data_IF_552094291955
#
_entry.id   IF_552094291955
#
_cell.length_a   1.000
_cell.length_b   1.000
_cell.length_c   1.000
_cell.angle_alpha   90.00
_cell.angle_beta   90.00
_cell.angle_gamma   90.00
#
_symmetry.space_group_name_H-M   'P 1'
#
loop_
_entity.id
_entity.type
_entity.pdbx_description
1 polymer ?
#
# COMPACT_ATOMS: atom_id res chain seq x y z
N UNK A 1 -48.52 43.59 -19.49
CA UNK A 1 -47.94 42.49 -21.14
C UNK A 1 -46.21 42.25 -19.94
N UNK A 2 -45.68 41.17 -20.24
CA UNK A 2 -44.46 41.18 -20.06
C UNK A 2 -43.75 41.39 -21.12
N UNK A 3 -42.63 42.35 -21.45
CA UNK A 3 -41.45 42.03 -21.87
C UNK A 3 -40.44 40.68 -21.78
N UNK A 4 -40.15 39.78 -21.90
CA UNK A 4 -39.21 38.67 -22.00
C UNK A 4 -38.12 39.13 -23.02
N UNK A 5 -36.56 39.07 -22.71
CA UNK A 5 -35.21 39.02 -23.27
C UNK A 5 -34.08 38.50 -22.69
N UNK A 6 -34.15 37.24 -22.38
CA UNK A 6 -32.81 37.20 -21.68
C UNK A 6 -31.95 37.51 -22.41
N UNK A 7 -30.50 37.71 -21.94
CA UNK A 7 -29.55 36.75 -22.44
C UNK A 7 -28.13 37.53 -21.40
N UNK A 8 -27.43 36.70 -20.62
CA UNK A 8 -26.22 36.02 -21.22
C UNK A 8 -25.23 37.49 -20.18
N UNK A 9 -24.60 37.37 -18.81
CA UNK A 9 -22.94 36.54 -19.10
C UNK A 9 -22.67 36.99 -17.80
N UNK A 10 -21.80 35.42 -17.85
CA UNK A 10 -20.90 35.17 -16.36
C UNK A 10 -20.26 35.79 -15.39
N UNK A 11 -20.72 35.44 -14.42
CA UNK A 11 -20.28 35.65 -13.03
C UNK A 11 -18.94 35.64 -13.15
N UNK A 12 -17.70 36.45 -13.45
CA UNK A 12 -16.55 36.58 -12.98
C UNK A 12 -16.49 37.32 -12.06
N UNK A 13 -15.68 36.57 -10.98
CA UNK A 13 -15.23 37.20 -9.46
C UNK A 13 -15.45 36.28 -8.07
N UNK A 14 -15.18 34.87 -8.11
CA UNK A 14 -14.65 34.47 -6.56
C UNK A 14 -13.21 34.66 -6.91
N UNK A 15 -13.10 35.81 -6.20
CA UNK A 15 -11.55 36.13 -5.46
C UNK A 15 -11.04 34.44 -4.91
N UNK A 16 -10.07 34.18 -5.66
CA UNK A 16 -9.79 33.00 -4.69
C UNK A 16 -8.77 33.47 -3.88
N UNK A 17 -8.89 33.64 -2.89
CA UNK A 17 -8.03 34.09 -1.60
C UNK A 17 -7.49 32.96 -0.67
N UNK A 18 -6.64 32.90 -0.41
CA UNK A 18 -6.02 32.16 1.12
C UNK A 18 -6.10 30.66 0.85
N UNK A 19 -4.95 30.09 0.32
CA UNK A 19 -4.01 28.75 1.16
C UNK A 19 -4.80 28.66 1.77
N UNK A 20 -4.96 26.92 1.16
CA UNK A 20 -5.04 25.46 1.75
C UNK A 20 -3.84 25.71 2.68
N UNK A 21 -3.16 25.39 3.34
CA UNK A 21 -2.23 24.24 3.94
C UNK A 21 -2.43 23.40 3.84
N UNK A 22 -2.72 22.24 3.41
CA UNK A 22 -2.79 21.44 3.31
C UNK A 22 -2.41 20.58 4.54
N UNK A 23 -2.75 20.18 5.68
CA UNK A 23 -2.02 20.02 7.07
C UNK A 23 -1.47 18.73 6.25
N UNK A 24 0.29 18.58 7.33
CA UNK A 24 0.99 17.52 6.62
C UNK A 24 0.46 16.38 6.48
N UNK A 25 -0.63 15.94 7.45
CA UNK A 25 -1.50 15.00 7.81
C UNK A 25 -2.17 14.57 6.54
N UNK A 26 -2.49 15.35 5.61
CA UNK A 26 -3.22 15.39 4.48
C UNK A 26 -2.45 14.85 3.29
N UNK A 27 -0.84 15.53 3.35
CA UNK A 27 -0.26 15.22 2.57
C UNK A 27 0.21 13.53 2.87
N UNK A 28 0.24 12.78 4.03
CA UNK A 28 1.04 11.66 4.12
C UNK A 28 -0.19 10.79 4.22
N UNK A 29 -1.61 10.87 3.41
CA UNK A 29 -2.37 10.15 4.26
C UNK A 29 -2.45 9.08 2.66
N UNK A 30 -2.23 7.58 2.97
CA UNK A 30 -2.11 6.73 2.13
C UNK A 30 -3.14 6.68 0.68
N UNK A 31 -2.90 6.30 -0.33
CA UNK A 31 -3.80 6.67 -1.37
C UNK A 31 -3.33 5.17 -2.43
N UNK A 32 -4.91 4.60 -2.81
CA UNK A 32 -5.24 3.68 -3.52
C UNK A 32 -4.84 4.34 -5.13
N UNK A 33 -3.67 3.29 -5.71
CA UNK A 33 -3.78 3.49 -7.39
C UNK A 33 -4.43 2.67 -8.11
N UNK A 34 -5.02 3.28 -9.33
CA UNK A 34 -5.22 2.54 -10.33
C UNK A 34 -4.21 1.60 -11.54
N UNK A 35 -4.66 0.97 -12.03
CA UNK A 35 -3.93 -0.18 -12.58
C UNK A 35 -2.83 0.84 -13.31
N UNK A 36 -2.91 1.74 -14.02
CA UNK A 36 -1.95 2.51 -14.61
C UNK A 36 -0.96 3.03 -14.08
N UNK A 37 -1.15 4.51 -12.61
CA UNK A 37 -0.35 4.57 -11.81
C UNK A 37 0.14 3.62 -10.81
N UNK A 38 -0.37 2.26 -10.66
CA UNK A 38 0.13 1.38 -9.90
C UNK A 38 1.58 0.76 -10.25
N UNK A 39 0.95 0.21 -11.57
CA UNK A 39 2.34 -0.03 -12.56
C UNK A 39 3.43 0.69 -12.42
N UNK A 40 3.25 1.97 -12.39
CA UNK A 40 4.22 3.22 -12.63
C UNK A 40 5.07 3.36 -11.40
N UNK A 41 3.98 3.46 -10.12
CA UNK A 41 4.80 3.18 -8.79
C UNK A 41 5.82 2.33 -8.67
N UNK A 42 5.55 0.94 -8.96
CA UNK A 42 5.96 -0.18 -8.31
C UNK A 42 6.96 -0.18 -9.10
N UNK A 43 7.06 0.36 -10.54
CA UNK A 43 8.45 0.36 -11.26
C UNK A 43 9.42 0.98 -10.55
N UNK A 44 8.99 2.41 -9.94
CA UNK A 44 9.87 3.43 -9.47
C UNK A 44 10.58 2.74 -8.04
N UNK A 45 9.91 1.87 -7.04
CA UNK A 45 10.35 1.21 -6.69
C UNK A 45 11.11 -0.18 -6.29
N UNK A 46 11.30 -0.54 -7.79
CA UNK A 46 12.20 -1.38 -7.90
C UNK A 46 11.24 -3.08 -7.52
N UNK A 47 9.97 -2.63 -7.58
CA UNK A 47 9.26 -3.87 -7.58
C UNK A 47 9.53 -5.14 -8.13
N UNK A 48 10.12 -6.78 -8.15
CA UNK A 48 10.37 -7.23 -8.57
C UNK A 48 9.49 -8.36 -9.20
N UNK A 49 8.54 -7.83 -9.85
CA UNK A 49 7.05 -8.54 -9.57
C UNK A 49 6.31 -7.94 -11.14
N UNK A 50 5.60 -8.49 -11.95
CA UNK A 50 4.97 -8.40 -12.95
C UNK A 50 3.71 -7.20 -13.38
N UNK A 51 3.13 -6.84 -14.52
CA UNK A 51 2.23 -6.21 -13.79
C UNK A 51 0.98 -6.28 -13.15
N UNK A 52 0.71 -5.47 -12.59
CA UNK A 52 -0.68 -5.01 -11.58
C UNK A 52 -1.76 -5.31 -12.04
N UNK A 53 -2.74 -7.00 -11.48
CA UNK A 53 -3.75 -7.59 -11.59
C UNK A 53 -5.04 -6.90 -11.06
N UNK A 54 -5.99 -7.44 -11.81
CA UNK A 54 -7.07 -6.99 -12.07
C UNK A 54 -7.65 -6.97 -10.39
N UNK A 55 -7.58 -7.59 -9.45
CA UNK A 55 -7.63 -7.57 -8.11
C UNK A 55 -6.94 -7.50 -7.82
N UNK A 56 -5.60 -7.02 -7.98
CA UNK A 56 -4.53 -6.61 -6.77
C UNK A 56 -4.92 -4.66 -6.28
N UNK A 57 -4.48 -4.77 -4.88
CA UNK A 57 -4.76 -3.41 -4.12
C UNK A 57 -3.20 -3.00 -4.17
N UNK A 58 -2.87 -1.60 -4.67
CA UNK A 58 -1.84 -1.09 -4.27
C UNK A 58 -1.99 0.08 -4.03
N UNK A 59 -1.23 0.29 -2.75
CA UNK A 59 -1.46 1.63 -1.90
C UNK A 59 -0.21 2.39 -1.64
N UNK A 60 -0.12 4.01 -2.04
CA UNK A 60 1.61 4.54 -1.83
C UNK A 60 1.09 5.11 -0.91
N UNK A 61 2.56 6.02 -0.15
CA UNK A 61 2.54 6.95 1.16
C UNK A 61 3.33 8.13 0.11
N UNK A 62 3.07 9.13 -0.15
CA UNK A 62 3.99 10.35 -0.81
C UNK A 62 5.09 9.76 -1.66
N UNK A 63 4.96 8.65 -2.34
CA UNK A 63 6.20 8.20 -3.38
C UNK A 63 7.69 7.32 -2.56
N UNK A 64 7.28 7.68 -1.33
CA UNK A 64 8.44 7.41 -0.13
C UNK A 64 7.91 5.73 0.04
N UNK A 65 6.61 5.30 -0.41
CA UNK A 65 6.50 4.11 0.27
C UNK A 65 5.51 3.30 -0.47
N UNK A 66 5.46 2.09 -0.53
CA UNK A 66 4.45 1.22 -1.34
C UNK A 66 4.06 -0.23 -0.61
N UNK A 67 2.76 -0.27 -0.35
CA UNK A 67 2.47 -1.65 -0.91
C UNK A 67 1.46 -2.47 -1.66
N UNK A 68 1.67 -3.59 -2.36
CA UNK A 68 0.87 -4.12 -2.98
C UNK A 68 0.28 -5.25 -2.31
N UNK A 69 -0.91 -5.84 -2.30
CA UNK A 69 -1.51 -7.05 -2.47
C UNK A 69 -2.21 -7.65 -3.76
N UNK A 70 -2.31 -8.93 -3.78
CA UNK A 70 -3.14 -9.87 -4.46
C UNK A 70 -4.52 -10.32 -3.72
N UNK A 71 -5.50 -9.64 -3.95
CA UNK A 71 -6.57 -10.24 -3.46
C UNK A 71 -7.27 -11.09 -4.28
N UNK A 72 -7.83 -12.38 -3.64
CA UNK A 72 -8.65 -13.39 -3.69
C UNK A 72 -9.71 -13.95 -2.94
N UNK A 73 -10.68 -13.06 -2.30
CA UNK A 73 -11.25 -12.88 -1.61
C UNK A 73 -11.77 -14.29 -1.19
N UNK A 74 -12.00 -14.54 0.14
CA UNK A 74 -11.69 -13.98 1.11
C UNK A 74 -10.26 -13.88 1.68
N UNK A 75 -9.46 -14.07 0.74
CA UNK A 75 -7.54 -13.99 1.04
C UNK A 75 -7.00 -12.41 0.32
N UNK A 76 -6.23 -12.54 1.44
CA UNK A 76 -5.78 -11.69 0.45
C UNK A 76 -3.65 -12.14 0.98
N UNK A 77 -2.56 -11.97 -0.23
CA UNK A 77 -1.63 -12.23 -0.03
C UNK A 77 -0.35 -10.49 -0.44
N UNK A 78 0.33 -10.26 0.59
CA UNK A 78 0.96 -8.91 0.55
C UNK A 78 2.39 -9.95 -0.06
N UNK A 79 2.23 -9.31 -1.53
CA UNK A 79 3.24 -9.17 -2.70
C UNK A 79 4.58 -8.23 -2.09
N UNK A 80 4.23 -7.09 -2.24
CA UNK A 80 5.42 -6.11 -1.86
C UNK A 80 4.98 -4.91 -0.98
N UNK A 81 6.27 -4.80 -0.11
CA UNK A 81 6.07 -3.53 0.92
C UNK A 81 7.63 -3.20 1.09
N UNK A 82 7.59 -1.80 0.49
CA UNK A 82 8.65 -1.21 0.52
C UNK A 82 8.55 0.37 0.83
N UNK A 83 9.53 0.94 1.73
CA UNK A 83 9.80 2.17 2.01
C UNK A 83 11.60 2.61 1.12
N UNK A 84 11.33 3.71 1.06
CA UNK A 84 13.00 4.22 0.65
C UNK A 84 13.40 4.38 1.55
N UNK A 85 14.89 4.01 1.20
CA UNK A 85 15.99 4.05 2.16
C UNK A 85 16.00 5.58 3.07
N UNK A 86 16.07 6.50 2.51
CA UNK A 86 15.81 8.07 3.04
C UNK A 86 14.41 7.83 3.87
N UNK A 87 13.65 7.62 3.93
CA UNK A 87 12.52 7.47 4.51
C UNK A 87 12.21 6.35 5.59
N UNK A 88 13.00 5.32 5.49
CA UNK A 88 13.13 4.07 6.46
C UNK A 88 12.88 4.95 7.92
N UNK A 89 12.39 3.86 9.24
CA UNK A 89 12.58 4.26 10.66
C UNK A 89 11.57 5.21 10.82
N UNK A 90 10.94 5.57 9.94
CA UNK A 90 9.72 7.08 10.93
C UNK A 90 8.27 5.87 10.36
N UNK A 91 7.92 4.76 10.48
CA UNK A 91 6.84 4.21 10.70
C UNK A 91 6.19 4.04 9.58
N UNK A 92 6.65 4.65 8.77
CA UNK A 92 5.98 4.66 7.07
C UNK A 92 5.25 3.31 6.60
N UNK A 93 5.86 2.28 7.07
CA UNK A 93 5.80 0.94 6.61
C UNK A 93 4.47 0.11 7.47
N UNK A 94 4.89 0.67 8.54
CA UNK A 94 3.78 0.18 9.83
C UNK A 94 2.12 0.80 9.07
N UNK A 95 2.25 2.09 9.06
CA UNK A 95 1.17 2.97 8.37
C UNK A 95 0.31 2.65 7.07
N UNK A 96 1.54 2.36 6.51
CA UNK A 96 0.49 1.65 5.02
C UNK A 96 0.25 0.06 5.41
N UNK A 97 0.89 -0.52 5.84
CA UNK A 97 0.07 -2.18 6.55
C UNK A 97 -1.16 -1.71 7.01
N UNK A 98 -1.16 -1.08 8.18
CA UNK A 98 -2.30 -0.50 9.50
C UNK A 98 -3.36 -0.22 8.17
N UNK A 99 -3.37 0.60 7.58
CA UNK A 99 -4.11 1.33 6.18
C UNK A 99 -5.03 0.55 5.05
N UNK A 100 -3.78 -0.58 4.51
CA UNK A 100 -3.89 -1.10 3.85
C UNK A 100 -5.20 -2.72 4.64
N UNK A 101 -4.61 -3.19 5.38
CA UNK A 101 -5.38 -4.03 6.63
C UNK A 101 -6.69 -3.63 6.63
N UNK A 102 -6.80 -2.67 6.82
CA UNK A 102 -8.09 -1.81 7.54
C UNK A 102 -9.16 -1.65 5.67
N UNK A 103 -8.65 -1.26 4.87
CA UNK A 103 -9.05 -1.23 3.45
C UNK A 103 -9.37 -2.44 3.35
N UNK A 104 -8.87 -3.48 3.33
CA UNK A 104 -9.08 -4.77 3.10
C UNK A 104 -9.91 -5.68 3.35
N UNK A 105 -10.02 -5.21 5.06
CA UNK A 105 -11.22 -6.04 5.55
C UNK A 105 -12.63 -5.50 5.52
N UNK A 106 -12.78 -4.38 5.47
CA UNK A 106 -13.83 -3.55 5.46
C UNK A 106 -14.56 -3.01 4.29
N UNK A 107 -14.03 -3.10 3.23
CA UNK A 107 -14.14 -2.67 1.68
C UNK A 107 -14.25 -3.60 0.62
N UNK A 108 -13.61 -5.09 0.46
CA UNK A 108 -13.27 -6.33 -0.02
C UNK A 108 -13.78 -7.52 0.79
N UNK A 109 -14.14 -7.20 2.16
CA UNK A 109 -14.43 -8.56 3.09
C UNK A 109 -13.08 -9.32 3.49
N UNK A 110 -12.14 -9.13 3.09
CA UNK A 110 -10.65 -10.19 3.12
C UNK A 110 -11.21 -10.27 5.01
N UNK A 111 -10.48 -11.92 5.47
CA UNK A 111 -10.74 -12.22 6.38
C UNK A 111 -9.61 -13.00 7.13
N UNK A 112 -8.43 -13.20 6.15
CA UNK A 112 -7.15 -13.92 6.07
C UNK A 112 -6.18 -13.26 5.28
N UNK A 113 -5.18 -13.20 6.00
CA UNK A 113 -4.41 -12.00 5.14
C UNK A 113 -2.92 -13.27 4.97
N UNK A 114 -1.78 -12.80 4.28
CA UNK A 114 -1.10 -14.48 4.09
C UNK A 114 0.41 -13.44 3.59
N UNK A 115 1.51 -13.70 3.72
CA UNK A 115 2.92 -13.20 3.39
C UNK A 115 3.95 -13.83 3.85
N UNK A 116 4.89 -13.35 2.85
CA UNK A 116 6.27 -14.23 2.55
C UNK A 116 7.44 -13.42 3.44
N UNK A 117 8.03 -13.62 3.79
CA UNK A 117 9.23 -12.48 4.82
C UNK A 117 10.59 -13.50 4.94
N UNK A 118 11.63 -12.80 4.36
CA UNK A 118 13.54 -13.71 4.83
C UNK A 118 13.52 -13.80 6.11
N UNK A 119 13.92 -14.98 6.23
CA UNK A 119 14.18 -15.55 7.92
C UNK A 119 15.15 -14.10 8.11
N UNK A 120 16.23 -13.49 7.20
CA UNK A 120 17.08 -12.56 7.51
C UNK A 120 17.07 -11.30 8.09
N UNK A 121 15.47 -11.10 7.28
CA UNK A 121 14.52 -9.56 8.00
C UNK A 121 14.10 -9.75 8.70
N UNK A 122 14.52 -9.59 9.71
CA UNK A 122 14.21 -9.20 11.20
C UNK A 122 13.47 -8.30 11.71
N UNK A 123 13.46 -6.86 10.72
CA UNK A 123 12.90 -5.53 10.91
C UNK A 123 11.90 -5.64 10.66
N UNK A 124 11.14 -6.60 8.84
CA UNK A 124 10.13 -7.06 8.21
C UNK A 124 9.73 -7.79 9.35
N UNK A 125 9.78 -8.96 9.73
CA UNK A 125 9.28 -9.78 10.70
C UNK A 125 8.59 -9.31 11.84
N UNK A 126 9.22 -8.69 12.71
CA UNK A 126 9.09 -8.00 14.13
C UNK A 126 7.75 -7.13 13.30
N UNK A 127 7.89 -6.23 12.71
CA UNK A 127 7.00 -5.35 12.30
C UNK A 127 5.30 -6.19 11.68
N UNK A 128 5.77 -7.02 11.38
CA UNK A 128 4.17 -7.79 10.97
C UNK A 128 4.03 -8.68 12.24
N UNK A 129 4.66 -9.45 12.72
CA UNK A 129 4.53 -9.67 14.61
C UNK A 129 3.72 -8.70 15.05
N UNK A 130 4.04 -7.17 15.36
CA UNK A 130 3.35 -6.92 15.50
C UNK A 130 1.90 -6.66 15.42
N UNK A 131 1.19 -6.98 14.05
CA UNK A 131 0.39 -6.52 13.39
C UNK A 131 -0.54 -7.65 13.38
N UNK A 132 -0.34 -8.56 14.29
CA UNK A 132 -0.73 -9.84 14.31
C UNK A 132 -0.69 -11.39 13.83
N UNK A 133 0.48 -11.09 12.31
CA UNK A 133 0.96 -12.21 11.74
C UNK A 133 1.59 -13.09 12.54
N UNK A 134 1.42 -14.47 12.08
CA UNK A 134 1.98 -15.52 12.89
C UNK A 134 2.54 -16.74 11.75
N UNK A 135 3.86 -16.98 12.42
CA UNK A 135 4.23 -17.72 11.43
C UNK A 135 4.05 -19.25 11.56
N UNK A 136 3.58 -19.88 10.10
CA UNK A 136 2.78 -21.43 9.80
C UNK A 136 3.28 -22.00 9.18
N UNK A 137 4.77 -21.72 8.34
CA UNK A 137 5.64 -22.60 7.83
C UNK A 137 6.82 -21.50 7.55
N UNK A 138 7.77 -22.48 7.45
CA UNK A 138 9.19 -21.94 6.20
C UNK A 138 9.08 -22.69 5.08
N UNK A 139 9.58 -21.47 4.03
CA UNK A 139 10.04 -22.07 2.83
C UNK A 139 11.60 -22.41 2.80
N UNK A 140 12.26 -23.17 2.90
CA UNK A 140 13.54 -23.68 2.70
C UNK A 140 14.27 -23.37 1.62
N UNK A 141 15.11 -22.79 1.73
CA UNK A 141 16.10 -21.71 -0.04
C UNK A 141 15.36 -21.10 -0.86
N UNK A 142 14.43 -20.47 -0.14
CA UNK A 142 13.65 -19.89 -1.36
C UNK A 142 13.84 -18.42 -1.87
N UNK A 143 14.76 -17.75 -1.00
CA UNK A 143 15.44 -16.61 -1.55
C UNK A 143 16.87 -16.84 -1.48
N UNK A 144 17.42 -16.46 -3.11
CA UNK A 144 18.94 -16.26 -3.36
C UNK A 144 19.38 -15.33 -3.60
N UNK A 145 19.89 -15.19 -2.49
CA UNK A 145 21.54 -14.46 -2.45
C UNK A 145 21.79 -14.13 -3.92
N UNK A 146 21.70 -12.84 -4.28
CA UNK A 146 22.01 -12.71 -5.93
C UNK A 146 23.95 -12.65 -5.71
N UNK A 147 24.38 -11.64 -4.40
CA UNK A 147 25.69 -11.66 -4.70
C UNK A 147 26.77 -12.84 -3.80
N UNK A 148 25.91 -13.44 -3.11
CA UNK A 148 26.55 -14.68 -1.85
C UNK A 148 26.28 -16.13 -2.67
N UNK A 149 25.75 -16.23 -3.71
CA UNK A 149 25.07 -17.39 -4.21
C UNK A 149 24.35 -18.48 -3.14
N UNK A 150 24.15 -18.20 -1.84
CA UNK A 150 23.66 -18.08 -0.94
C UNK A 150 22.09 -18.22 -0.92
N UNK A 151 21.61 -19.69 -0.54
CA UNK A 151 19.98 -19.74 -0.48
C UNK A 151 19.63 -19.14 1.43
N UNK A 152 18.67 -18.53 1.31
CA UNK A 152 17.93 -17.90 2.65
C UNK A 152 16.73 -18.44 2.71
N UNK A 153 15.97 -19.02 4.22
CA UNK A 153 14.52 -19.49 3.91
C UNK A 153 13.46 -18.29 4.21
N UNK A 154 12.59 -18.45 3.81
CA UNK A 154 11.50 -17.43 4.20
C UNK A 154 10.50 -18.03 4.99
N UNK A 155 10.31 -17.11 5.90
CA UNK A 155 8.59 -17.34 6.81
C UNK A 155 7.80 -17.19 6.22
N UNK A 156 6.56 -18.25 5.92
CA UNK A 156 5.21 -17.87 5.84
C UNK A 156 4.59 -17.57 6.46
N UNK A 157 4.11 -16.09 6.63
CA UNK A 157 3.09 -15.79 7.81
C UNK A 157 1.36 -15.70 7.77
N UNK A 158 0.70 -15.90 8.33
CA UNK A 158 -0.88 -15.34 8.01
C UNK A 158 -1.48 -14.39 9.40
N UNK A 159 -1.91 -13.87 9.03
CA UNK A 159 -2.81 -13.02 10.13
C UNK A 159 -4.89 -13.24 9.69
N UNK A 160 -5.17 -13.44 10.87
CA UNK A 160 -6.49 -13.44 10.84
C UNK A 160 -7.41 -12.30 12.25
N UNK A 161 -6.17 -12.10 12.20
CA UNK A 161 -6.79 -10.63 13.06
C UNK A 161 -7.19 -9.34 12.69
N UNK A 162 -8.77 -8.82 12.43
CA UNK A 162 -8.47 -7.62 12.11
C UNK A 162 -9.11 -6.25 13.34
N UNK A 163 -7.97 -5.64 13.88
CA UNK A 163 -8.49 -4.96 15.16
C UNK A 163 -8.77 -4.32 14.66
N UNK A 164 -10.35 -3.51 15.34
CA UNK A 164 -11.31 -2.12 14.74
C UNK A 164 -10.20 -0.95 15.78
#
# INVERSE_FOLDING_TARGET
MPNAAAQTTLCASTRCNTSCPATMAELMAPKILDGCAANKALRAHDAPHGDVGATDVVMVLDHQALCWWRVLAPEAELLWLHVLDGSQGQGLGSLLLAASMEHLHHRLGVTQLFLEVSVKNNTAYHMYHKFGFKVVGTRKKYYQDKDTGNTCDAYVMTCNQFHH
#
